data_IF_152556016583
#
_entry.id   IF_152556016583
#
_cell.length_a   1.000
_cell.length_b   1.000
_cell.length_c   1.000
_cell.angle_alpha   90.00
_cell.angle_beta   90.00
_cell.angle_gamma   90.00
#
_symmetry.space_group_name_H-M   'P 1'
#
loop_
_entity.id
_entity.type
_entity.pdbx_description
1 polymer ?
#
# COMPACT_ATOMS: atom_id res chain seq x y z
N UNK A 1 -0.54 -4.43 -21.14
CA UNK A 1 -0.51 -5.03 -19.61
C UNK A 1 -1.66 -4.82 -19.00
N UNK A 2 -2.55 -6.51 -18.46
CA UNK A 2 -3.25 -6.60 -18.10
C UNK A 2 -3.58 -5.39 -16.53
N UNK A 3 -4.58 -4.73 -16.39
CA UNK A 3 -4.49 -3.88 -14.93
C UNK A 3 -4.81 -4.88 -14.06
N UNK A 4 -4.00 -5.21 -13.30
CA UNK A 4 -4.23 -5.79 -11.98
C UNK A 4 -5.49 -5.43 -11.25
N UNK A 5 -6.46 -5.88 -10.92
CA UNK A 5 -7.52 -5.56 -10.12
C UNK A 5 -6.85 -4.70 -8.30
N UNK A 6 -7.57 -3.84 -8.10
CA UNK A 6 -7.29 -3.05 -6.68
C UNK A 6 -6.90 -4.59 -5.12
N UNK A 7 -8.09 -5.50 -5.70
CA UNK A 7 -8.33 -6.60 -4.73
C UNK A 7 -7.38 -7.26 -5.25
N UNK A 8 -6.73 -7.60 -6.29
CA UNK A 8 -5.62 -8.65 -6.31
C UNK A 8 -4.49 -7.71 -6.06
N UNK A 9 -4.22 -6.78 -5.97
CA UNK A 9 -3.00 -6.03 -5.44
C UNK A 9 -3.11 -5.46 -4.04
N UNK A 10 -4.21 -5.34 -3.42
CA UNK A 10 -4.54 -5.84 -1.91
C UNK A 10 -4.06 -6.95 -1.23
N UNK A 11 -4.33 -8.02 -2.00
CA UNK A 11 -3.92 -9.61 -1.11
C UNK A 11 -2.85 -9.87 -1.75
N UNK A 12 -2.25 -9.63 -2.57
CA UNK A 12 -0.87 -9.46 -2.74
C UNK A 12 0.15 -8.84 -1.63
N UNK A 13 -0.24 -7.22 -1.44
CA UNK A 13 0.88 -6.56 -0.52
C UNK A 13 0.25 -7.37 0.76
N UNK A 14 -1.05 -7.46 1.34
CA UNK A 14 -0.98 -8.20 2.44
C UNK A 14 -0.42 -9.58 2.73
N UNK A 15 -0.30 -10.47 1.87
CA UNK A 15 0.63 -11.59 1.92
C UNK A 15 1.80 -11.25 1.76
N UNK A 16 2.45 -10.35 1.07
CA UNK A 16 3.93 -9.90 1.28
C UNK A 16 4.29 -9.52 2.89
N UNK A 17 3.23 -8.23 3.25
CA UNK A 17 3.18 -7.67 5.10
C UNK A 17 3.00 -9.15 5.89
N UNK A 18 2.63 -10.02 5.73
CA UNK A 18 2.03 -11.68 6.32
C UNK A 18 3.84 -11.96 6.23
N UNK A 19 4.37 -12.34 5.41
CA UNK A 19 6.00 -12.91 4.63
C UNK A 19 6.90 -12.37 5.46
N UNK A 20 7.03 -10.69 5.46
CA UNK A 20 8.00 -9.55 7.04
C UNK A 20 7.43 -9.93 7.75
N UNK A 21 6.40 -10.11 8.50
CA UNK A 21 5.92 -10.46 9.85
C UNK A 21 6.62 -11.22 10.04
N UNK A 22 6.40 -12.63 9.53
CA UNK A 22 6.79 -13.69 10.01
C UNK A 22 8.56 -13.80 9.62
N UNK A 23 9.40 -13.65 8.78
CA UNK A 23 10.28 -13.38 8.81
C UNK A 23 11.08 -12.27 9.84
N UNK A 24 10.50 -11.20 9.93
CA UNK A 24 11.15 -10.62 11.17
C UNK A 24 11.19 -11.33 12.91
N UNK A 25 10.41 -12.11 13.17
CA UNK A 25 10.25 -13.29 14.21
C UNK A 25 11.74 -13.91 14.31
N UNK A 26 12.25 -14.37 13.15
CA UNK A 26 13.39 -15.04 12.72
C UNK A 26 14.97 -14.08 12.61
N UNK A 27 14.19 -13.10 12.67
CA UNK A 27 15.96 -11.65 12.45
C UNK A 27 17.06 -12.25 13.64
N UNK A 28 17.93 -11.93 12.82
CA UNK A 28 19.23 -12.46 14.00
C UNK A 28 20.36 -11.46 13.98
N UNK A 29 19.91 -10.18 12.81
CA UNK A 29 20.59 -9.37 12.92
C UNK A 29 19.40 -8.03 12.52
N UNK A 30 19.79 -6.50 12.95
CA UNK A 30 18.96 -5.68 12.83
C UNK A 30 17.72 -6.14 13.11
N UNK A 31 17.63 -6.30 14.87
CA UNK A 31 16.46 -7.09 15.49
C UNK A 31 15.35 -5.75 15.17
N UNK A 32 15.92 -4.60 15.66
CA UNK A 32 14.98 -3.43 16.43
C UNK A 32 14.27 -2.96 15.30
N UNK A 33 14.92 -3.21 14.15
CA UNK A 33 14.80 -2.17 12.44
C UNK A 33 13.31 -3.12 11.98
N UNK A 34 14.04 -4.81 11.96
CA UNK A 34 12.99 -5.53 11.62
C UNK A 34 11.59 -5.52 12.53
N UNK A 35 11.84 -5.66 13.57
CA UNK A 35 10.91 -5.68 14.49
C UNK A 35 9.90 -4.32 14.34
N UNK A 36 10.93 -3.39 13.80
CA UNK A 36 9.96 -1.67 13.85
C UNK A 36 9.35 -1.78 12.58
N UNK A 37 9.88 -2.47 11.62
CA UNK A 37 9.21 -2.12 10.06
C UNK A 37 8.31 -3.35 9.97
N UNK A 38 8.13 -4.86 10.95
CA UNK A 38 7.16 -5.25 10.73
C UNK A 38 5.64 -5.05 11.45
N UNK A 39 6.18 -4.36 12.68
CA UNK A 39 5.15 -3.57 13.25
C UNK A 39 4.48 -2.32 12.35
N UNK A 40 5.36 -1.55 12.09
CA UNK A 40 4.53 -0.48 10.86
C UNK A 40 3.64 -1.60 9.97
N UNK A 41 4.45 -2.27 9.23
CA UNK A 41 3.25 -2.90 8.02
C UNK A 41 2.52 -3.86 8.24
N UNK A 42 2.16 -4.41 9.72
CA UNK A 42 1.30 -5.09 10.58
C UNK A 42 -0.71 -4.22 10.57
N UNK A 43 -0.02 -3.19 11.00
CA UNK A 43 -0.81 -1.78 11.07
C UNK A 43 -1.50 -1.65 9.49
N UNK A 44 -0.63 -1.30 8.56
CA UNK A 44 -0.98 -1.20 7.01
C UNK A 44 -1.93 -2.58 6.83
N UNK A 45 -1.63 -3.87 7.07
CA UNK A 45 -2.39 -4.68 6.32
C UNK A 45 -3.99 -4.54 6.88
N UNK A 46 -4.64 -3.97 7.99
CA UNK A 46 -5.45 -3.95 8.57
C UNK A 46 -6.69 -2.90 7.69
N UNK A 47 -6.01 -2.04 6.87
CA UNK A 47 -6.27 -1.02 5.99
C UNK A 47 -6.23 -1.25 4.32
N UNK A 48 -5.77 -2.41 4.35
CA UNK A 48 -5.82 -2.86 2.78
C UNK A 48 -6.67 -3.46 1.96
N UNK A 49 -8.07 -3.82 2.51
CA UNK A 49 -9.34 -4.76 2.07
C UNK A 49 -10.23 -3.46 2.31
N UNK A 50 -10.01 -2.36 2.74
CA UNK A 50 -10.64 -1.08 2.77
C UNK A 50 -10.07 0.03 1.53
N UNK A 51 -8.95 -0.25 0.24
CA UNK A 51 -8.95 -0.04 -0.34
C UNK A 51 -9.43 -0.16 -1.61
N UNK A 52 -10.41 0.21 -2.35
CA UNK A 52 -11.49 -0.15 -3.22
C UNK A 52 -11.15 0.63 -4.69
N UNK A 53 -10.78 1.79 -4.56
CA UNK A 53 -10.76 3.00 -5.35
C UNK A 53 -9.58 2.46 -6.31
N UNK A 54 -10.00 2.54 -8.20
CA UNK A 54 -9.29 2.39 -9.15
C UNK A 54 -7.84 2.94 -9.26
N UNK A 55 -7.98 4.46 -9.43
CA UNK A 55 -7.45 5.32 -9.23
C UNK A 55 -6.04 5.13 -8.29
N UNK A 56 -5.94 3.99 -6.91
CA UNK A 56 -5.45 3.92 -6.50
C UNK A 56 -4.13 2.48 -7.47
N UNK A 57 -4.87 1.98 -7.44
CA UNK A 57 -3.90 0.88 -8.66
C UNK A 57 -2.54 0.91 -8.81
N UNK A 58 -2.10 2.14 -9.34
CA UNK A 58 -0.83 1.90 -9.53
C UNK A 58 0.31 2.49 -8.04
N UNK A 59 -0.48 3.02 -7.07
CA UNK A 59 0.46 3.51 -5.75
C UNK A 59 0.30 2.23 -5.00
N UNK A 60 -0.36 1.30 -4.98
CA UNK A 60 -0.88 0.23 -4.22
C UNK A 60 0.01 -0.91 -5.23
N UNK A 61 0.62 -1.52 -6.16
CA UNK A 61 0.99 -1.47 -7.18
C UNK A 61 2.76 -1.01 -6.39
N UNK A 62 3.00 -0.26 -6.64
CA UNK A 62 4.37 0.87 -5.89
C UNK A 62 4.75 0.18 -4.41
N UNK A 63 3.44 0.24 -3.64
CA UNK A 63 3.77 -0.35 -2.33
C UNK A 63 3.96 -1.34 -2.15
N UNK A 64 3.22 -2.44 -2.90
CA UNK A 64 3.59 -3.86 -3.53
C UNK A 64 4.89 -4.48 -3.83
N UNK A 65 5.85 -3.41 -4.85
CA UNK A 65 7.19 -3.17 -4.96
C UNK A 65 7.66 -2.99 -3.77
N UNK A 66 7.78 -2.15 -3.33
CA UNK A 66 8.57 -1.69 -2.08
C UNK A 66 8.39 -2.56 -0.83
N UNK A 67 7.35 -3.76 -0.25
CA UNK A 67 6.78 -4.56 0.27
C UNK A 67 7.97 -5.72 0.18
N UNK A 68 7.86 -5.91 -1.28
CA UNK A 68 8.15 -7.01 -1.68
C UNK A 68 10.47 -6.65 -1.10
N UNK A 69 10.73 -5.77 -1.69
CA UNK A 69 12.16 -5.26 -1.51
C UNK A 69 12.43 -5.40 0.37
N UNK A 70 11.31 -4.67 1.28
CA UNK A 70 11.16 -5.00 2.21
C UNK A 70 11.57 -6.51 3.05
N UNK A 71 10.40 -7.05 2.15
CA UNK A 71 11.10 -8.78 2.64
C UNK A 71 12.49 -9.12 2.62
N UNK A 72 13.05 -9.27 1.31
CA UNK A 72 14.01 -9.44 0.81
C UNK A 72 15.13 -8.73 2.03
N UNK A 73 15.05 -7.75 2.46
CA UNK A 73 15.93 -7.17 3.64
C UNK A 73 15.70 -7.66 4.91
N UNK A 74 14.49 -7.88 5.29
CA UNK A 74 14.58 -8.79 6.51
C UNK A 74 15.04 -10.29 6.12
N UNK A 75 14.86 -11.30 5.35
CA UNK A 75 15.56 -12.25 4.80
C UNK A 75 16.89 -12.30 5.16
N UNK A 76 17.41 -11.24 4.10
CA UNK A 76 19.32 -10.94 4.91
C UNK A 76 19.18 -10.80 6.03
N UNK A 77 18.44 -10.39 7.00
CA UNK A 77 18.66 -10.16 8.27
C UNK A 77 18.14 -11.63 9.27
N UNK A 78 17.69 -12.74 8.55
CA UNK A 78 17.95 -14.20 9.00
C UNK A 78 18.79 -15.32 8.50
N UNK A 79 20.04 -14.93 7.73
CA UNK A 79 20.86 -15.90 7.03
C UNK A 79 21.55 -16.09 8.26
N UNK A 80 21.98 -17.07 8.60
CA UNK A 80 23.38 -17.85 9.53
C UNK A 80 24.69 -16.66 9.22
N UNK A 81 25.12 -16.45 10.33
CA UNK A 81 26.63 -15.87 10.23
C UNK A 81 27.75 -17.36 9.49
N UNK A 82 28.54 -17.31 8.62
CA UNK A 82 29.06 -18.22 7.94
C UNK A 82 30.14 -17.61 7.65
N UNK A 83 30.84 -16.74 8.10
CA UNK A 83 32.59 -16.10 8.03
C UNK A 83 33.13 -15.43 8.19
N UNK A 84 34.35 -15.18 8.67
CA UNK A 84 35.15 -13.77 9.30
C UNK A 84 35.21 -12.45 8.20
N UNK A 85 34.59 -12.84 7.06
CA UNK A 85 34.72 -12.16 5.79
C UNK A 85 33.32 -11.27 6.48
N UNK A 86 31.89 -12.14 6.32
CA UNK A 86 30.63 -11.91 6.84
C UNK A 86 30.75 -10.61 8.55
N UNK A 87 31.72 -10.96 9.27
CA UNK A 87 31.86 -10.05 10.04
C UNK A 87 32.40 -8.75 9.50
N UNK A 88 33.87 -8.50 8.67
CA UNK A 88 34.10 -7.65 7.88
C UNK A 88 33.28 -6.60 7.42
N UNK A 89 32.54 -7.63 6.77
CA UNK A 89 31.12 -6.87 5.97
C UNK A 89 30.44 -6.21 6.57
N UNK A 90 29.91 -7.10 8.08
CA UNK A 90 28.84 -5.99 8.57
C UNK A 90 29.44 -4.84 9.37
N UNK A 91 30.70 -4.58 9.85
CA UNK A 91 31.33 -3.48 10.20
C UNK A 91 30.85 -2.42 9.04
N UNK A 92 31.05 -2.77 7.62
CA UNK A 92 30.66 -1.95 6.77
C UNK A 92 29.44 -1.76 6.31
N UNK A 93 28.38 -3.01 6.68
CA UNK A 93 27.11 -2.70 6.24
C UNK A 93 26.13 -2.27 7.30
N UNK A 94 26.76 -2.21 8.49
CA UNK A 94 25.53 -1.64 10.01
C UNK A 94 24.71 -0.57 9.57
N UNK A 95 26.20 0.82 8.78
CA UNK A 95 25.27 1.53 8.78
C UNK A 95 24.57 1.76 7.04
N UNK A 96 24.87 1.17 6.19
CA UNK A 96 24.26 0.41 5.01
C UNK A 96 22.67 -0.20 5.09
N UNK A 97 22.79 -0.93 6.42
CA UNK A 97 21.44 -1.18 6.47
C UNK A 97 20.10 -0.52 6.97
N UNK A 98 20.85 0.40 8.44
CA UNK A 98 20.32 1.45 8.51
C UNK A 98 19.61 2.54 7.80
N UNK A 99 20.53 2.90 6.52
CA UNK A 99 19.92 3.24 5.76
C UNK A 99 19.15 3.11 4.58
N UNK A 100 19.05 1.68 4.20
CA UNK A 100 18.14 0.92 3.31
C UNK A 100 16.60 0.66 3.83
N UNK A 101 17.10 0.96 5.45
CA UNK A 101 15.42 0.70 6.39
C UNK A 101 14.99 1.92 6.56
N UNK A 102 15.86 2.70 6.26
CA UNK A 102 15.54 3.88 6.17
C UNK A 102 14.57 4.60 4.65
N UNK A 103 15.49 4.07 3.64
CA UNK A 103 14.99 4.41 2.42
C UNK A 103 13.47 3.32 2.23
N UNK A 104 13.78 1.98 2.64
CA UNK A 104 12.12 1.32 2.40
C UNK A 104 11.04 2.18 3.08
N UNK A 105 11.55 2.62 4.30
CA UNK A 105 9.89 3.48 5.27
C UNK A 105 9.87 4.96 4.51
N UNK A 106 10.59 5.35 4.10
CA UNK A 106 10.36 6.57 3.10
C UNK A 106 9.33 6.38 2.07
N UNK A 107 9.83 5.02 0.96
CA UNK A 107 9.12 4.92 0.59
C UNK A 107 8.19 4.04 0.53
N UNK A 108 7.64 3.68 1.72
CA UNK A 108 6.09 3.06 2.58
C UNK A 108 5.67 4.38 2.59
N UNK A 109 6.01 5.21 3.14
CA UNK A 109 5.60 6.41 3.75
C UNK A 109 5.19 7.16 2.45
N UNK A 110 5.89 7.38 1.28
CA UNK A 110 5.74 8.25 0.11
C UNK A 110 4.27 7.45 -0.55
N UNK A 111 4.10 6.02 -1.00
CA UNK A 111 3.10 5.54 -0.95
C UNK A 111 1.90 5.64 0.10
N UNK A 112 1.68 5.60 1.13
CA UNK A 112 1.13 6.06 1.95
C UNK A 112 0.23 7.10 2.19
N UNK A 113 0.91 8.28 1.12
CA UNK A 113 0.57 9.54 1.18
C UNK A 113 0.13 9.91 0.45
N UNK A 114 0.43 9.13 -0.85
CA UNK A 114 -0.84 8.76 -2.19
C UNK A 114 -1.93 8.57 -2.07
N UNK A 115 -1.76 7.20 -1.75
CA UNK A 115 -3.18 6.74 -1.40
C UNK A 115 -4.22 7.25 -1.28
N UNK A 116 -3.82 7.85 0.17
CA UNK A 116 -5.53 8.60 0.55
C UNK A 116 -5.16 10.14 -0.59
N UNK A 117 -4.33 10.48 -1.08
CA UNK A 117 -4.71 11.85 -1.79
C UNK A 117 -5.37 11.65 -2.70
N UNK A 118 -4.94 10.27 -3.42
CA UNK A 118 -5.08 9.73 -4.95
C UNK A 118 -7.20 9.63 -4.82
N UNK A 119 -7.40 8.94 -3.09
CA UNK A 119 -8.51 8.79 -2.75
C UNK A 119 -9.81 9.95 -2.59
N UNK A 120 -9.12 10.54 -2.51
CA UNK A 120 -9.51 12.20 -2.01
C UNK A 120 -10.01 12.78 -3.09
N UNK A 121 -9.35 12.87 -3.74
CA UNK A 121 -9.55 13.43 -5.19
C UNK A 121 -10.60 12.82 -6.14
N UNK A 122 -10.50 11.51 -5.62
CA UNK A 122 -11.81 10.69 -6.54
C UNK A 122 -12.83 10.44 -5.78
N UNK A 123 -13.01 10.66 -4.79
CA UNK A 123 -14.29 11.10 -3.79
C UNK A 123 -15.13 12.58 -4.00
N UNK A 124 -14.04 13.44 -4.31
CA UNK A 124 -13.92 14.69 -4.58
C UNK A 124 -14.79 15.16 -5.65
N UNK A 125 -14.12 14.48 -6.75
CA UNK A 125 -14.68 14.46 -8.42
C UNK A 125 -16.30 13.48 -8.58
N UNK A 126 -16.22 12.33 -8.33
CA UNK A 126 -17.61 11.83 -8.00
C UNK A 126 -19.00 12.89 -7.69
N UNK A 127 -18.24 12.76 -6.21
CA UNK A 127 -19.16 14.26 -5.64
C UNK A 127 -19.86 15.33 -6.45
N UNK A 128 -19.13 16.05 -6.87
CA UNK A 128 -19.35 17.20 -8.26
C UNK A 128 -19.83 16.47 -9.54
N UNK A 129 -19.66 15.52 -9.68
CA UNK A 129 -19.89 14.83 -10.35
C UNK A 129 -21.93 14.15 -10.51
N UNK A 130 -21.84 14.32 -9.10
CA UNK A 130 -23.15 13.80 -8.88
C UNK A 130 -24.15 14.95 -8.27
N UNK A 131 -23.31 16.08 -7.94
CA UNK A 131 -24.17 17.46 -7.46
C UNK A 131 -24.22 18.46 -8.83
N UNK A 132 -23.62 18.31 -10.01
CA UNK A 132 -23.90 18.77 -11.13
C UNK A 132 -24.72 17.97 -11.73
N UNK A 133 -25.03 16.90 -11.71
CA UNK A 133 -25.83 15.98 -12.22
C UNK A 133 -27.28 16.25 -11.31
N UNK A 134 -27.20 16.23 -9.98
CA UNK A 134 -28.76 16.51 -9.55
C UNK A 134 -29.17 18.03 -9.66
N UNK A 135 -28.50 19.00 -9.97
CA UNK A 135 -28.54 20.53 -9.92
C UNK A 135 -29.03 20.17 -11.65
N UNK A 136 -28.56 20.02 -12.83
CA UNK A 136 -28.85 19.41 -13.84
C UNK A 136 -30.67 19.25 -14.27
N UNK A 137 -30.63 17.89 -13.09
CA UNK A 137 -32.08 17.78 -12.52
C UNK A 137 -32.93 18.54 -12.25
N UNK A 138 -32.91 19.59 -11.59
CA UNK A 138 -33.35 20.77 -10.96
C UNK A 138 -33.89 21.84 -11.91
N UNK A 139 -33.31 22.41 -12.70
CA UNK A 139 -32.85 22.89 -13.76
C UNK A 139 -33.94 22.30 -15.20
N UNK A 140 -33.69 21.46 -15.46
CA UNK A 140 -34.26 20.89 -16.47
C UNK A 140 -35.69 20.31 -16.63
N UNK A 141 -36.61 21.29 -17.35
CA UNK A 141 -37.98 20.90 -16.95
C UNK A 141 -38.60 19.35 -16.61
N UNK A 142 -39.41 19.08 -15.98
CA UNK A 142 -40.41 17.82 -15.78
C UNK A 142 -40.89 17.19 -16.85
N UNK A 143 -40.40 17.14 -18.04
CA UNK A 143 -40.63 16.19 -19.24
C UNK A 143 -39.13 15.80 -20.13
N UNK A 144 -38.63 14.88 -19.31
CA UNK A 144 -38.40 13.38 -20.15
C UNK A 144 -37.72 12.39 -18.78
N UNK A 145 -38.37 11.35 -18.53
CA UNK A 145 -37.80 9.97 -17.79
C UNK A 145 -36.85 9.90 -18.07
N UNK A 146 -36.31 9.70 -16.48
CA UNK A 146 -35.48 9.34 -15.42
C UNK A 146 -33.97 10.22 -15.39
N UNK A 147 -33.76 10.14 -13.96
CA UNK A 147 -32.99 10.92 -13.52
C UNK A 147 -31.44 9.58 -13.10
N UNK A 148 -30.41 9.88 -13.78
CA UNK A 148 -29.28 8.81 -13.70
C UNK A 148 -28.94 8.64 -11.87
N UNK A 149 -29.56 9.34 -11.02
CA UNK A 149 -29.25 9.46 -9.42
C UNK A 149 -30.03 7.91 -9.21
N UNK A 150 -30.95 7.71 -9.66
CA UNK A 150 -32.36 6.58 -9.34
C UNK A 150 -31.63 5.53 -9.48
N UNK A 151 -30.86 4.87 -10.34
CA UNK A 151 -30.08 4.03 -10.53
C UNK A 151 -28.87 3.35 -9.53
N UNK A 152 -28.22 4.20 -8.56
CA UNK A 152 -27.32 3.72 -7.54
C UNK A 152 -27.85 3.35 -6.24
N UNK A 153 -29.65 3.35 -6.03
CA UNK A 153 -29.68 2.94 -4.97
C UNK A 153 -30.41 1.38 -5.23
N UNK A 154 -29.70 0.93 -5.36
CA UNK A 154 -30.39 -0.14 -5.98
C UNK A 154 -29.21 -1.79 -6.10
N UNK A 155 -28.65 -1.77 -5.47
CA UNK A 155 -27.37 -2.35 -5.14
C UNK A 155 -26.94 -1.99 -3.71
N UNK A 156 -27.70 -2.68 -2.96
CA UNK A 156 -27.30 -3.47 -1.65
C UNK A 156 -27.95 -4.43 -1.61
#
# INVERSE_FOLDING_TARGET
>A
MELATVAHLSRYAGGLISKITRAARTARQNKKDCAHLACRVSVIAGLLPHLQDPETARALAGLGGTLRDAHELVLACCRKKRSAAFLFRRLFDADRHAERFGEINGRIDSHLILIPLLTHVSIARRLDQILGAARSCSHGSILSRQCPVDRLSLSY
#
